data_IF_699852117352
#
_entry.id   IF_699852117352
#
_cell.length_a   1.000
_cell.length_b   1.000
_cell.length_c   1.000
_cell.angle_alpha   90.00
_cell.angle_beta   90.00
_cell.angle_gamma   90.00
#
_symmetry.space_group_name_H-M   'P 1'
#
loop_
_entity.id
_entity.type
_entity.pdbx_description
1 polymer ?
#
# COMPACT_ATOMS: atom_id res chain seq x y z
N UNK A 1 23.93 -24.00 -4.75
CA UNK A 1 22.88 -24.27 -5.99
C UNK A 1 21.28 -23.67 -4.87
N UNK A 2 20.74 -22.92 -5.56
CA UNK A 2 19.70 -22.28 -5.31
C UNK A 2 18.23 -23.18 -5.18
N UNK A 3 18.19 -24.46 -5.69
CA UNK A 3 17.12 -25.59 -5.82
C UNK A 3 16.38 -25.14 -5.24
N UNK A 4 15.08 -25.64 -5.16
CA UNK A 4 13.96 -25.06 -4.39
C UNK A 4 13.29 -23.82 -4.04
N UNK A 5 14.19 -22.90 -4.91
CA UNK A 5 13.80 -21.20 -4.34
C UNK A 5 12.42 -21.09 -4.62
N UNK A 6 11.60 -20.47 -3.35
CA UNK A 6 10.00 -19.54 -3.29
C UNK A 6 10.01 -18.34 -3.23
N UNK A 7 9.69 -17.30 -4.41
CA UNK A 7 10.03 -16.39 -3.98
C UNK A 7 8.85 -15.58 -4.91
N UNK A 8 8.39 -14.36 -3.87
CA UNK A 8 7.32 -14.00 -4.50
C UNK A 8 7.52 -11.95 -4.49
N UNK A 9 7.79 -11.56 -5.17
CA UNK A 9 7.67 -10.14 -5.27
C UNK A 9 5.96 -8.99 -6.14
N UNK A 10 5.82 -8.54 -5.05
CA UNK A 10 4.86 -7.65 -5.39
C UNK A 10 4.85 -6.38 -5.17
N UNK A 11 4.56 -5.05 -6.49
CA UNK A 11 4.71 -3.82 -6.58
C UNK A 11 3.22 -3.10 -6.60
N UNK A 12 2.67 -3.06 -5.53
CA UNK A 12 1.39 -2.24 -5.74
C UNK A 12 1.32 -0.78 -5.89
N UNK A 13 1.02 -0.23 -6.33
CA UNK A 13 0.97 1.41 -6.65
C UNK A 13 -0.08 2.30 -7.09
N UNK A 14 -0.30 3.23 -6.07
CA UNK A 14 -1.50 4.08 -6.17
C UNK A 14 -1.16 5.72 -6.54
N UNK A 15 -1.99 6.43 -7.59
CA UNK A 15 -1.22 7.59 -7.83
C UNK A 15 -2.85 8.13 -7.66
N UNK A 16 -2.21 9.59 -6.75
CA UNK A 16 -2.92 9.95 -5.76
C UNK A 16 -3.30 11.36 -6.47
N UNK A 17 -3.25 12.06 -7.75
CA UNK A 17 -3.00 13.44 -8.42
C UNK A 17 -2.59 12.82 -10.26
N UNK A 18 -3.09 13.72 -11.16
CA UNK A 18 -2.59 13.49 -12.57
C UNK A 18 -1.57 13.94 -12.73
N UNK A 19 -0.53 14.49 -11.71
CA UNK A 19 0.67 14.72 -11.94
C UNK A 19 1.83 13.86 -11.74
N UNK A 20 1.40 13.08 -11.05
CA UNK A 20 1.92 11.80 -10.38
C UNK A 20 2.63 10.82 -11.19
N UNK A 21 3.87 10.36 -11.10
CA UNK A 21 4.24 9.24 -12.02
C UNK A 21 4.77 8.27 -11.05
N UNK A 22 4.74 7.18 -11.57
CA UNK A 22 5.99 6.01 -10.77
C UNK A 22 6.17 5.12 -12.05
N UNK A 23 7.60 4.99 -12.14
CA UNK A 23 8.41 4.20 -12.60
C UNK A 23 9.14 2.58 -11.79
N UNK A 24 8.31 1.75 -12.38
CA UNK A 24 8.22 0.35 -11.66
C UNK A 24 9.11 -0.88 -12.93
N UNK A 25 10.34 -1.54 -12.36
CA UNK A 25 10.67 -3.10 -13.61
C UNK A 25 11.22 -3.90 -12.53
N UNK A 26 10.10 -4.40 -12.34
CA UNK A 26 10.39 -5.47 -11.23
C UNK A 26 11.27 -6.72 -12.36
N UNK A 27 11.98 -7.12 -11.78
CA UNK A 27 13.55 -7.76 -12.44
C UNK A 27 14.25 -8.91 -11.64
N UNK A 28 14.09 -10.29 -11.89
CA UNK A 28 14.50 -11.49 -11.66
C UNK A 28 15.75 -12.20 -12.24
N UNK A 29 16.55 -12.36 -11.92
CA UNK A 29 17.52 -13.22 -12.59
C UNK A 29 17.85 -15.05 -11.87
N UNK A 30 17.13 -16.05 -13.04
CA UNK A 30 17.26 -17.16 -12.66
C UNK A 30 18.39 -17.90 -12.88
N UNK A 31 18.73 -18.41 -12.20
CA UNK A 31 19.99 -19.46 -12.51
C UNK A 31 20.16 -20.61 -12.43
N UNK A 32 18.66 -21.21 -11.21
CA UNK A 32 18.26 -22.43 -11.28
C UNK A 32 17.03 -23.34 -11.54
N UNK A 33 17.42 -24.40 -12.01
CA UNK A 33 15.62 -24.90 -13.22
C UNK A 33 14.46 -25.20 -12.24
N UNK A 34 14.99 -25.67 -10.86
CA UNK A 34 13.73 -25.97 -9.95
C UNK A 34 13.67 -25.55 -8.95
N UNK A 35 12.95 -24.27 -9.25
CA UNK A 35 12.29 -22.91 -8.71
C UNK A 35 10.94 -22.54 -8.86
N UNK A 36 10.62 -21.81 -8.00
CA UNK A 36 9.04 -21.21 -8.07
C UNK A 36 9.45 -19.39 -7.90
N UNK A 37 8.87 -19.39 -8.56
CA UNK A 37 9.57 -17.63 -8.83
C UNK A 37 8.49 -16.80 -9.75
N UNK A 38 8.24 -15.60 -9.02
CA UNK A 38 6.59 -14.89 -9.55
C UNK A 38 7.03 -13.44 -9.21
N UNK A 39 6.76 -12.66 -10.20
CA UNK A 39 6.48 -10.82 -9.76
C UNK A 39 5.57 -10.66 -10.25
N UNK A 40 5.05 -9.43 -9.57
CA UNK A 40 3.20 -8.73 -9.67
C UNK A 40 3.33 -7.28 -9.61
N UNK A 41 3.00 -6.79 -10.64
CA UNK A 41 2.97 -5.09 -10.29
C UNK A 41 1.61 -4.35 -10.62
N UNK A 42 1.33 -3.88 -10.00
CA UNK A 42 0.13 -3.03 -10.38
C UNK A 42 -0.24 -1.52 -10.13
N UNK A 43 -0.63 -0.48 -10.85
CA UNK A 43 -0.16 0.97 -11.06
C UNK A 43 -2.21 1.29 -11.10
N UNK A 44 -2.71 1.89 -10.31
CA UNK A 44 -3.91 2.51 -10.20
C UNK A 44 -3.85 3.70 -9.43
N UNK A 45 -5.56 4.53 -9.85
CA UNK A 45 -5.62 5.43 -8.46
C UNK A 45 -6.45 4.86 -7.52
N UNK A 46 -7.35 6.06 -6.87
CA UNK A 46 -7.79 5.83 -5.31
C UNK A 46 -9.91 5.30 -6.36
N UNK A 47 -9.93 3.98 -5.89
CA UNK A 47 -11.62 4.09 -5.80
C UNK A 47 -12.74 5.45 -6.03
N UNK A 48 -13.16 5.94 -6.57
CA UNK A 48 -14.11 6.36 -6.67
C UNK A 48 -15.24 6.18 -6.19
N UNK A 49 -16.13 4.77 -7.01
CA UNK A 49 -17.12 4.59 -5.68
C UNK A 49 -16.84 4.39 -4.32
N UNK A 50 -15.62 3.85 -3.94
CA UNK A 50 -15.73 4.16 -2.57
C UNK A 50 -15.22 5.37 -1.92
N UNK A 51 -14.56 6.37 -2.59
CA UNK A 51 -14.87 7.24 -2.43
C UNK A 51 -16.52 8.37 -2.09
N UNK A 52 -17.22 8.19 -3.17
CA UNK A 52 -18.42 8.67 -3.72
C UNK A 52 -19.01 8.04 -2.55
N UNK A 53 -18.98 7.03 -1.83
CA UNK A 53 -19.82 5.91 -0.63
C UNK A 53 -19.61 6.81 0.24
N UNK A 54 -17.77 6.99 1.15
CA UNK A 54 -17.90 7.81 2.06
C UNK A 54 -18.40 9.01 2.11
N UNK A 55 -18.35 9.79 1.01
CA UNK A 55 -18.51 11.18 0.54
C UNK A 55 -19.98 11.53 0.95
N UNK A 56 -20.61 10.56 0.69
CA UNK A 56 -22.17 10.32 0.59
C UNK A 56 -23.27 9.84 1.95
N UNK A 57 -21.91 9.69 2.94
CA UNK A 57 -22.20 9.15 4.27
C UNK A 57 -21.67 10.70 5.35
N UNK A 58 -21.02 11.55 4.49
CA UNK A 58 -20.93 12.95 5.42
C UNK A 58 -19.28 12.65 5.83
N UNK A 59 -18.40 12.02 5.24
CA UNK A 59 -17.14 12.16 5.72
C UNK A 59 -16.49 13.13 4.60
N UNK A 60 -15.89 13.93 4.63
CA UNK A 60 -14.76 15.09 4.04
C UNK A 60 -14.14 13.75 3.31
N UNK A 61 -13.91 15.30 2.15
CA UNK A 61 -13.15 14.76 1.10
C UNK A 61 -11.60 14.09 1.30
N UNK A 62 -11.11 14.96 2.10
CA UNK A 62 -9.65 14.75 2.30
C UNK A 62 -9.84 13.47 3.20
N UNK A 63 -10.73 13.18 5.08
CA UNK A 63 -10.32 12.10 5.10
C UNK A 63 -10.91 10.90 4.52
N UNK A 64 -11.87 10.78 3.60
CA UNK A 64 -12.13 10.15 2.74
C UNK A 64 -10.93 9.08 1.83
N UNK A 65 -10.06 10.16 1.54
CA UNK A 65 -8.75 9.77 0.20
C UNK A 65 -7.76 9.40 1.59
N UNK A 66 -7.56 10.32 2.84
CA UNK A 66 -6.67 9.25 3.82
C UNK A 66 -6.87 7.96 4.42
N UNK A 67 -8.42 7.97 4.61
CA UNK A 67 -9.25 6.59 4.71
C UNK A 67 -8.94 5.29 3.81
N UNK A 68 -8.64 5.89 2.64
CA UNK A 68 -8.50 4.72 1.70
C UNK A 68 -6.94 4.45 1.50
N UNK A 69 -6.15 5.48 0.96
CA UNK A 69 -4.44 5.44 1.32
C UNK A 69 -3.78 4.56 2.58
N UNK A 70 -4.55 4.77 3.57
CA UNK A 70 -4.64 4.08 5.04
C UNK A 70 -4.79 2.59 5.10
N UNK A 71 -5.90 2.30 3.95
CA UNK A 71 -6.37 0.66 4.00
C UNK A 71 -5.11 0.16 3.24
N UNK A 72 -4.96 1.11 2.02
CA UNK A 72 -3.69 0.54 1.03
C UNK A 72 -2.64 -0.07 1.79
N UNK A 73 -1.95 0.88 2.73
CA UNK A 73 -0.87 0.86 3.41
C UNK A 73 -0.94 -0.26 4.73
N UNK A 74 -2.01 -0.25 4.70
CA UNK A 74 -1.81 -1.63 5.76
C UNK A 74 -2.00 -3.12 5.62
N UNK A 75 -1.80 -3.17 4.21
CA UNK A 75 -1.46 -4.42 4.02
C UNK A 75 0.40 -4.40 4.27
N UNK A 76 0.65 -3.62 4.34
CA UNK A 76 2.33 -3.30 4.77
C UNK A 76 2.65 -3.78 5.95
N UNK A 77 1.40 -2.54 6.54
CA UNK A 77 1.35 -2.25 7.99
C UNK A 77 1.11 -3.86 9.11
N UNK A 78 0.54 -4.90 8.54
CA UNK A 78 -0.14 -6.02 8.82
C UNK A 78 1.08 -6.81 9.63
N UNK A 79 2.04 -6.43 8.70
CA UNK A 79 3.74 -7.27 9.11
C UNK A 79 4.60 -6.92 10.53
N UNK A 80 4.03 -5.62 10.47
CA UNK A 80 4.54 -4.97 11.83
C UNK A 80 4.33 -5.71 12.82
N UNK A 81 5.05 -6.63 13.95
CA UNK A 81 4.52 -6.98 15.17
C UNK A 81 4.57 -6.40 16.22
N UNK A 82 5.62 -5.42 16.56
CA UNK A 82 5.78 -4.43 17.22
C UNK A 82 4.53 -3.14 17.52
N UNK A 83 4.15 -3.44 19.03
CA UNK A 83 3.06 -2.41 18.71
C UNK A 83 3.35 -0.54 18.88
N UNK A 84 4.65 -1.02 19.73
CA UNK A 84 4.94 1.08 19.66
C UNK A 84 5.84 1.13 18.39
N UNK A 85 6.41 0.50 17.61
CA UNK A 85 6.65 0.58 16.10
C UNK A 85 5.14 0.86 15.21
N UNK A 86 4.24 0.06 15.25
CA UNK A 86 3.12 0.27 14.44
C UNK A 86 2.84 1.57 14.72
N UNK A 87 2.26 2.20 16.12
CA UNK A 87 1.55 2.99 16.35
C UNK A 87 3.13 4.20 15.90
N UNK A 88 4.06 4.25 16.17
CA UNK A 88 5.08 5.00 15.45
C UNK A 88 5.21 5.73 14.27
N UNK A 89 4.60 4.18 13.26
CA UNK A 89 4.58 4.46 11.65
C UNK A 89 3.23 5.17 11.66
N UNK A 90 2.06 4.42 11.96
CA UNK A 90 0.80 5.13 11.51
C UNK A 90 0.63 6.74 11.89
N UNK A 91 1.30 6.82 12.50
CA UNK A 91 1.63 8.58 13.03
C UNK A 91 2.21 8.94 12.24
N UNK A 92 3.68 8.88 11.74
CA UNK A 92 4.22 9.23 10.51
C UNK A 92 3.36 9.32 9.08
N UNK A 93 2.39 8.31 8.93
CA UNK A 93 2.01 8.14 8.06
C UNK A 93 0.31 9.17 8.19
N UNK A 94 -0.21 8.88 9.28
CA UNK A 94 -1.42 10.00 8.84
C UNK A 94 -0.84 11.58 9.50
N UNK A 95 0.45 11.77 9.81
CA UNK A 95 1.00 13.08 9.61
C UNK A 95 0.78 13.84 8.03
N UNK A 96 1.58 12.48 7.40
CA UNK A 96 1.55 12.54 5.89
C UNK A 96 0.88 13.01 4.47
N UNK A 97 -0.39 12.01 5.46
CA UNK A 97 -1.40 12.45 5.05
C UNK A 97 -2.33 13.34 5.12
N UNK A 98 -1.96 14.55 6.15
CA UNK A 98 -2.24 15.65 6.79
C UNK A 98 -3.77 15.50 7.49
N UNK A 99 -3.84 14.48 8.21
CA UNK A 99 -5.23 13.68 8.91
C UNK A 99 -5.19 13.56 10.01
N UNK A 100 -5.47 14.32 11.27
CA UNK A 100 -5.46 13.41 12.37
C UNK A 100 -6.93 12.60 12.54
N UNK A 101 -6.45 11.28 12.24
CA UNK A 101 -7.73 10.17 12.08
C UNK A 101 -7.09 9.96 13.42
N UNK A 102 -8.26 9.50 14.09
CA UNK A 102 -8.07 8.88 15.46
C UNK A 102 -8.53 7.21 15.50
N UNK A 103 -7.26 7.04 14.98
CA UNK A 103 -6.70 5.35 14.72
C UNK A 103 -6.52 5.17 16.09
N UNK A 104 -7.54 5.46 17.80
CA UNK A 104 -7.26 4.12 18.46
C UNK A 104 -6.56 2.93 17.98
N UNK A 105 -5.14 2.60 17.59
CA UNK A 105 -5.13 1.65 17.11
C UNK A 105 -4.06 0.51 18.29
#
# INVERSE_FOLDING_TARGET
EAQKTNAFQANNNILVSDKATINTKPQLEIFADDVKCSHGCTIGQLDESAMFYMRSRGIPEKEAKALLMYAFSNNVMSSVKIPEIKQRITKIIANKLGVNIGFDL
#
